data_IF_525514747057
#
_entry.id   IF_525514747057
#
_cell.length_a   1.000
_cell.length_b   1.000
_cell.length_c   1.000
_cell.angle_alpha   90.00
_cell.angle_beta   90.00
_cell.angle_gamma   90.00
#
_symmetry.space_group_name_H-M   'P 1'
#
loop_
_entity.id
_entity.type
_entity.pdbx_description
1 polymer ?
#
# COMPACT_ATOMS: atom_id res chain seq x y z
N UNK A 1 -30.93 1.26 6.04
CA UNK A 1 -30.19 1.71 7.26
C UNK A 1 -28.81 1.75 7.33
N UNK A 2 -28.39 0.15 7.20
CA UNK A 2 -26.64 0.09 7.23
C UNK A 2 -25.95 -0.01 6.18
N UNK A 3 -26.67 0.05 5.09
CA UNK A 3 -25.77 0.52 3.62
C UNK A 3 -25.57 1.78 3.74
N UNK A 4 -26.57 2.51 4.22
CA UNK A 4 -26.14 4.64 4.13
C UNK A 4 -25.15 4.95 5.01
N UNK A 5 -25.03 3.80 6.54
CA UNK A 5 -24.11 4.33 7.26
C UNK A 5 -22.59 3.68 6.86
N UNK A 6 -23.15 2.45 6.33
CA UNK A 6 -21.24 2.42 5.61
C UNK A 6 -20.82 3.56 4.63
N UNK A 7 -22.07 3.63 3.72
CA UNK A 7 -21.51 4.53 3.17
C UNK A 7 -21.06 5.82 3.55
N UNK A 8 -21.97 6.73 3.79
CA UNK A 8 -21.72 7.78 4.80
C UNK A 8 -20.24 7.95 5.50
N UNK A 9 -19.64 6.79 6.15
CA UNK A 9 -18.45 6.83 6.79
C UNK A 9 -17.10 6.17 5.88
N UNK A 10 -17.26 5.71 4.54
CA UNK A 10 -16.52 5.81 3.41
C UNK A 10 -16.31 7.29 2.94
N UNK A 11 -17.89 8.41 2.62
CA UNK A 11 -17.59 9.51 2.41
C UNK A 11 -16.94 10.18 3.40
N UNK A 12 -16.89 10.37 4.77
CA UNK A 12 -16.49 11.12 5.53
C UNK A 12 -15.34 10.56 5.77
N UNK A 13 -14.85 9.62 5.36
CA UNK A 13 -12.85 9.14 5.22
C UNK A 13 -12.38 10.06 3.81
N UNK A 14 -12.96 9.75 2.49
CA UNK A 14 -12.74 10.73 1.73
C UNK A 14 -12.68 11.54 2.19
N UNK A 15 -13.72 12.29 2.58
CA UNK A 15 -14.03 14.00 2.46
C UNK A 15 -12.58 14.19 3.55
N UNK A 16 -12.20 13.93 4.42
CA UNK A 16 -10.84 13.95 5.04
C UNK A 16 -10.24 13.70 4.63
N UNK A 17 -9.81 12.71 3.42
CA UNK A 17 -8.64 12.92 2.61
C UNK A 17 -8.39 14.01 2.01
N UNK A 18 -8.99 14.82 1.09
CA UNK A 18 -9.69 15.80 0.54
C UNK A 18 -8.83 17.44 1.35
N UNK A 19 -9.59 16.83 2.79
CA UNK A 19 -9.29 18.23 3.14
C UNK A 19 -8.02 18.53 3.68
N UNK A 20 -7.47 17.55 4.15
CA UNK A 20 -5.71 17.18 4.35
C UNK A 20 -4.85 17.84 3.09
N UNK A 21 -5.53 17.28 1.60
CA UNK A 21 -4.75 17.62 0.81
C UNK A 21 -5.04 18.99 0.33
N UNK A 22 -6.31 19.78 0.90
CA UNK A 22 -6.06 21.05 0.70
C UNK A 22 -5.39 22.09 2.25
N UNK A 23 -5.27 21.18 3.15
CA UNK A 23 -4.46 22.19 4.15
C UNK A 23 -3.13 22.34 4.11
N UNK A 24 -2.78 21.21 3.49
CA UNK A 24 -1.07 21.47 2.85
C UNK A 24 -0.93 22.16 0.97
N UNK A 25 -1.78 22.79 0.89
CA UNK A 25 -1.88 23.05 -1.08
C UNK A 25 -0.89 24.40 -0.94
N UNK A 26 -0.81 25.58 0.25
CA UNK A 26 -0.54 26.20 0.49
C UNK A 26 1.24 26.76 1.33
N UNK A 27 1.43 25.00 1.43
CA UNK A 27 2.85 24.54 1.78
C UNK A 27 3.82 24.18 0.59
N UNK A 28 3.42 23.91 -0.79
CA UNK A 28 4.21 23.61 -1.77
C UNK A 28 4.78 24.84 -2.20
N UNK A 29 5.68 25.36 -2.18
CA UNK A 29 6.27 26.59 -2.39
C UNK A 29 7.30 26.27 -4.05
N UNK A 30 7.68 25.32 -3.94
CA UNK A 30 8.87 24.92 -5.17
C UNK A 30 8.39 23.32 -5.31
N UNK A 31 9.89 22.80 -6.37
CA UNK A 31 9.15 21.18 -6.86
C UNK A 31 10.16 20.78 -5.78
N UNK A 32 11.00 20.81 -4.90
CA UNK A 32 11.65 20.49 -3.70
C UNK A 32 10.33 20.60 -2.24
N UNK A 33 9.60 21.23 -2.36
CA UNK A 33 8.07 20.74 -1.22
C UNK A 33 7.00 20.21 -1.65
N UNK A 34 7.06 20.06 -3.14
CA UNK A 34 5.67 19.00 -3.97
C UNK A 34 6.12 17.55 -4.16
N UNK A 35 7.30 17.63 -4.23
CA UNK A 35 7.97 16.07 -4.52
C UNK A 35 8.88 15.50 -3.69
N UNK A 36 9.22 16.26 -2.20
CA UNK A 36 10.12 15.94 -1.38
C UNK A 36 9.94 16.03 0.06
N UNK A 37 8.68 17.01 -0.21
CA UNK A 37 8.24 17.35 1.59
C UNK A 37 9.21 18.63 2.01
N UNK A 38 9.89 19.19 1.32
CA UNK A 38 11.13 19.87 1.83
C UNK A 38 12.45 18.94 2.47
N UNK A 39 12.32 17.65 2.66
CA UNK A 39 12.75 16.85 3.55
C UNK A 39 12.78 17.36 5.31
N UNK A 40 11.41 17.85 5.26
CA UNK A 40 11.12 18.03 6.67
C UNK A 40 10.27 17.13 7.07
N UNK A 41 10.19 15.58 6.95
CA UNK A 41 9.29 14.28 7.72
C UNK A 41 9.88 13.95 8.70
N UNK A 42 8.95 13.82 9.78
CA UNK A 42 9.31 13.34 11.15
C UNK A 42 9.14 11.61 11.27
N UNK A 43 10.09 11.05 11.96
CA UNK A 43 10.35 9.69 11.91
C UNK A 43 9.24 8.46 11.61
N UNK A 44 8.25 9.02 12.44
CA UNK A 44 6.35 8.23 12.44
C UNK A 44 5.97 8.37 11.24
N UNK A 45 6.18 9.78 10.81
CA UNK A 45 5.68 9.71 9.43
C UNK A 45 6.11 9.20 8.23
N UNK A 46 7.36 9.42 8.36
CA UNK A 46 8.16 8.93 7.02
C UNK A 46 8.11 7.24 7.34
N UNK A 47 8.18 6.60 8.05
CA UNK A 47 8.26 5.16 8.78
C UNK A 47 6.40 4.71 7.83
N UNK A 48 5.51 4.90 8.67
CA UNK A 48 4.57 4.68 8.03
C UNK A 48 3.54 4.90 6.48
N UNK A 49 4.57 6.18 6.81
CA UNK A 49 4.22 6.53 4.57
C UNK A 49 5.05 5.71 3.84
N UNK A 50 6.38 5.24 4.43
CA UNK A 50 6.95 4.40 3.46
C UNK A 50 6.45 2.40 3.34
N UNK A 51 5.32 2.13 4.44
CA UNK A 51 5.06 1.08 4.28
C UNK A 51 3.86 0.27 4.31
N UNK A 52 2.53 1.84 4.65
CA UNK A 52 1.30 2.01 3.72
C UNK A 52 1.68 2.00 2.55
N UNK A 53 2.49 3.17 1.85
CA UNK A 53 2.29 3.37 0.25
C UNK A 53 2.87 1.84 -0.45
N UNK A 54 3.57 0.89 0.18
CA UNK A 54 4.05 -0.16 -0.41
C UNK A 54 3.21 -1.48 -0.51
N UNK A 55 2.20 -1.79 0.47
CA UNK A 55 1.40 -2.46 0.89
C UNK A 55 0.52 -2.79 -0.06
N UNK A 56 -0.42 -1.95 -0.68
CA UNK A 56 -1.56 -1.61 -1.39
C UNK A 56 -2.81 -2.87 -0.87
N UNK A 57 -3.95 -2.57 -1.98
CA UNK A 57 -4.71 -3.46 -1.55
C UNK A 57 -4.28 -4.75 -1.23
N UNK A 58 -3.29 -5.55 -1.59
CA UNK A 58 -2.70 -6.73 -0.88
C UNK A 58 -2.87 -7.22 0.19
N UNK A 59 -2.62 -6.22 1.14
CA UNK A 59 -2.48 -6.29 2.48
C UNK A 59 -3.67 -6.98 3.12
N UNK A 60 -4.66 -6.30 2.54
CA UNK A 60 -6.39 -6.67 3.09
C UNK A 60 -7.35 -7.47 2.17
N UNK A 61 -6.46 -8.13 0.95
CA UNK A 61 -7.50 -8.72 0.22
C UNK A 61 -7.15 -9.65 -0.17
N UNK A 62 -5.38 -9.35 -0.97
CA UNK A 62 -4.69 -10.70 -1.42
C UNK A 62 -3.78 -11.95 -0.75
N UNK A 63 -3.17 -11.11 0.59
CA UNK A 63 -2.41 -11.83 1.53
C UNK A 63 -3.65 -12.34 2.04
N UNK A 64 -4.86 -12.23 2.61
CA UNK A 64 -5.83 -13.08 3.49
C UNK A 64 -6.68 -13.79 2.46
N UNK A 65 -6.91 -13.85 1.61
CA UNK A 65 -7.34 -14.80 0.38
C UNK A 65 -6.45 -15.40 0.17
N UNK A 66 -5.37 -15.52 -0.55
CA UNK A 66 -3.99 -16.47 -0.72
C UNK A 66 -4.13 -17.42 0.91
N UNK A 67 -3.92 -16.71 2.01
CA UNK A 67 -4.17 -17.75 3.19
C UNK A 67 -5.41 -18.38 3.35
N UNK A 68 -5.96 -18.23 2.88
CA UNK A 68 -7.73 -19.09 3.04
C UNK A 68 -7.62 -19.82 2.22
N UNK A 69 -6.91 -19.62 0.77
CA UNK A 69 -7.19 -21.31 0.16
C UNK A 69 -5.82 -22.41 0.43
N UNK A 70 -4.37 -21.52 0.47
CA UNK A 70 -3.22 -22.64 0.38
C UNK A 70 -2.39 -22.54 1.75
N UNK A 71 -3.01 -22.13 2.77
CA UNK A 71 -2.37 -22.27 3.88
C UNK A 71 -1.50 -20.80 4.64
N UNK A 72 -0.65 -21.53 5.05
CA UNK A 72 0.48 -20.32 5.69
C UNK A 72 1.95 -20.16 4.88
N UNK A 73 2.43 -21.38 3.77
CA UNK A 73 3.52 -21.49 3.07
C UNK A 73 4.03 -20.06 2.55
N UNK A 74 3.15 -20.33 1.32
CA UNK A 74 2.89 -19.22 0.41
C UNK A 74 3.00 -17.48 0.60
N UNK A 75 2.10 -16.92 1.73
CA UNK A 75 1.67 -15.83 2.22
C UNK A 75 2.91 -15.88 3.66
N UNK A 76 3.48 -16.65 4.40
CA UNK A 76 4.57 -16.84 5.16
C UNK A 76 5.92 -16.48 4.88
N UNK A 77 5.82 -17.13 3.60
CA UNK A 77 7.48 -16.97 2.82
C UNK A 77 7.48 -15.34 2.40
N UNK A 78 5.98 -15.10 1.80
CA UNK A 78 6.55 -13.89 1.18
C UNK A 78 6.61 -12.84 2.34
N UNK A 79 5.64 -12.94 3.55
CA UNK A 79 5.67 -11.75 4.95
C UNK A 79 7.18 -11.87 5.14
N UNK A 80 8.08 -12.68 5.13
CA UNK A 80 9.40 -13.25 6.35
C UNK A 80 9.95 -12.24 4.69
N UNK A 81 10.36 -12.90 3.52
CA UNK A 81 10.96 -12.03 2.37
C UNK A 81 10.73 -10.48 2.33
N UNK A 82 9.23 -10.11 2.75
CA UNK A 82 9.39 -8.79 2.73
C UNK A 82 9.21 -7.78 3.56
N UNK A 83 9.36 -8.41 4.76
CA UNK A 83 10.09 -8.18 6.28
C UNK A 83 11.48 -8.11 6.77
N UNK A 84 12.23 -9.16 5.97
CA UNK A 84 13.82 -8.89 6.03
C UNK A 84 13.87 -7.95 4.61
N UNK A 85 13.23 -7.76 3.41
CA UNK A 85 13.76 -6.61 2.44
C UNK A 85 13.44 -4.94 2.93
N UNK A 86 12.68 -4.52 3.63
CA UNK A 86 12.27 -3.96 4.29
C UNK A 86 13.34 -3.51 6.00
N UNK A 87 13.46 -4.49 6.49
CA UNK A 87 14.53 -3.93 7.80
C UNK A 87 16.09 -3.49 7.09
N UNK A 88 16.55 -4.87 6.00
CA UNK A 88 17.61 -4.50 5.11
C UNK A 88 17.89 -3.42 4.19
N UNK A 89 17.05 -2.76 3.37
CA UNK A 89 16.79 -2.13 2.79
C UNK A 89 17.00 -0.52 4.01
N UNK A 90 16.10 -0.62 4.94
CA UNK A 90 15.95 1.06 6.30
C UNK A 90 17.69 0.47 6.58
N UNK A 91 18.17 -0.23 6.55
CA UNK A 91 19.41 -0.59 7.26
C UNK A 91 21.03 0.00 6.38
N UNK A 92 20.60 -0.44 5.08
CA UNK A 92 21.47 -0.48 4.47
C UNK A 92 21.61 1.01 3.60
N UNK A 93 20.36 1.47 3.05
CA UNK A 93 20.16 2.02 1.78
C UNK A 93 19.87 3.25 2.24
N UNK A 94 19.06 3.33 3.69
CA UNK A 94 18.53 4.18 3.68
C UNK A 94 19.40 5.72 3.83
N UNK A 95 19.87 5.85 5.64
CA UNK A 95 20.72 6.32 5.83
C UNK A 95 22.16 7.11 4.76
N UNK A 96 22.78 6.07 3.87
CA UNK A 96 23.44 6.53 2.87
C UNK A 96 22.57 7.63 1.52
N UNK A 97 21.18 6.65 0.95
CA UNK A 97 20.67 7.55 0.42
C UNK A 97 20.07 8.99 1.07
N UNK A 98 20.05 8.76 2.42
CA UNK A 98 19.36 10.68 2.75
C UNK A 98 20.47 11.15 2.91
N UNK A 99 21.73 10.82 3.29
CA UNK A 99 22.82 12.17 3.28
C UNK A 99 23.77 12.07 2.15
N UNK A 100 23.51 11.26 0.56
CA UNK A 100 24.09 11.56 -0.36
C UNK A 100 22.77 12.72 -0.99
N UNK A 101 21.56 11.67 -1.22
CA UNK A 101 21.07 12.75 -2.44
C UNK A 101 20.68 14.48 -1.57
N UNK A 102 20.99 14.32 -0.14
CA UNK A 102 21.16 15.71 0.32
C UNK A 102 22.36 16.29 -0.30
N UNK A 103 23.37 16.03 0.06
CA UNK A 103 25.21 16.99 -0.60
C UNK A 103 24.26 16.90 -2.28
N UNK A 104 24.00 16.29 -2.95
CA UNK A 104 24.31 16.48 -4.73
C UNK A 104 22.56 17.30 -5.06
N UNK A 105 22.05 18.11 -3.56
CA UNK A 105 20.70 18.22 -3.58
C UNK A 105 19.62 17.73 -4.53
N UNK A 106 19.33 16.12 -5.15
CA UNK A 106 18.74 15.63 -5.56
C UNK A 106 17.49 15.27 -5.00
N UNK A 107 16.40 15.47 -5.99
CA UNK A 107 14.76 15.80 -5.52
C UNK A 107 14.15 14.10 -6.05
N UNK A 108 14.88 13.46 -6.99
CA UNK A 108 14.25 12.17 -7.29
C UNK A 108 15.24 11.26 -7.42
N UNK A 109 14.92 10.06 -7.18
CA UNK A 109 15.62 8.61 -7.70
C UNK A 109 16.41 8.72 -8.81
N UNK A 110 15.86 8.80 -10.09
CA UNK A 110 16.91 9.03 -11.36
C UNK A 110 17.94 9.99 -11.37
N UNK A 111 17.27 11.28 -10.93
CA UNK A 111 18.65 12.39 -10.80
C UNK A 111 19.70 11.89 -9.71
N UNK A 112 19.61 11.47 -8.62
CA UNK A 112 20.39 10.62 -7.50
C UNK A 112 21.50 10.08 -8.44
N UNK A 113 20.77 8.96 -9.14
CA UNK A 113 21.61 8.66 -9.63
C UNK A 113 22.31 9.25 -10.81
N UNK A 114 21.89 10.08 -11.75
CA UNK A 114 23.07 10.70 -12.91
C UNK A 114 23.93 11.59 -11.84
N UNK A 115 23.45 12.02 -11.04
CA UNK A 115 24.11 12.99 -10.36
C UNK A 115 25.64 12.01 -9.72
N UNK A 116 25.11 10.88 -9.13
CA UNK A 116 25.94 9.80 -8.45
C UNK A 116 27.01 9.69 -9.31
N UNK A 117 26.93 9.44 -10.45
CA UNK A 117 27.66 8.39 -11.68
C UNK A 117 28.54 9.90 -12.35
N UNK A 118 28.21 10.70 -12.14
CA UNK A 118 28.26 12.15 -12.64
C UNK A 118 28.08 11.73 -14.36
N UNK A 119 26.86 11.43 -14.83
CA UNK A 119 26.64 11.39 -15.90
C UNK A 119 26.04 12.63 -16.71
N UNK A 120 26.98 12.89 -17.74
CA UNK A 120 26.89 14.33 -18.40
C UNK A 120 25.88 14.25 -19.51
N UNK A 121 25.09 13.48 -19.53
CA UNK A 121 24.26 13.29 -20.98
C UNK A 121 22.56 12.85 -20.51
N UNK A 122 22.61 12.95 -19.27
CA UNK A 122 21.65 12.33 -18.28
C UNK A 122 20.64 11.47 -18.87
N UNK A 123 21.72 10.35 -19.18
CA UNK A 123 20.91 9.44 -19.66
C UNK A 123 20.28 8.58 -18.84
N UNK A 124 21.12 7.89 -17.45
CA UNK A 124 20.70 7.40 -16.22
C UNK A 124 19.23 8.13 -16.06
N UNK A 125 19.32 9.06 -15.82
CA UNK A 125 18.39 9.66 -15.39
C UNK A 125 17.16 9.70 -16.13
N UNK A 126 16.65 9.89 -17.56
CA UNK A 126 15.81 9.41 -18.95
C UNK A 126 15.63 8.21 -18.59
N UNK A 127 16.58 6.95 -18.27
CA UNK A 127 16.29 5.38 -18.58
C UNK A 127 15.68 5.60 -17.10
N UNK A 128 15.91 5.11 -15.77
CA UNK A 128 15.52 5.58 -14.64
C UNK A 128 13.81 6.11 -14.85
N UNK A 129 13.73 7.13 -14.83
CA UNK A 129 12.37 8.15 -15.70
C UNK A 129 11.83 7.10 -16.44
N UNK A 130 12.13 6.73 -17.13
CA UNK A 130 11.19 5.71 -18.60
C UNK A 130 10.62 4.43 -17.71
N UNK A 131 11.96 3.56 -16.86
CA UNK A 131 11.49 2.72 -16.36
C UNK A 131 10.36 2.97 -14.99
N UNK A 132 10.38 4.07 -14.43
CA UNK A 132 9.32 4.74 -13.15
C UNK A 132 7.88 4.36 -13.99
N UNK A 133 7.81 5.51 -15.23
CA UNK A 133 6.60 5.82 -15.92
C UNK A 133 6.01 4.06 -16.64
N UNK A 134 6.73 3.54 -17.41
CA UNK A 134 6.06 2.19 -17.85
C UNK A 134 5.68 1.23 -16.84
N UNK A 135 6.04 1.31 -15.78
CA UNK A 135 6.21 0.44 -14.47
C UNK A 135 4.55 1.30 -13.51
N UNK A 136 4.99 2.15 -13.02
CA UNK A 136 3.95 2.68 -12.11
C UNK A 136 2.96 3.63 -12.79
N UNK A 137 2.61 3.43 -14.33
CA UNK A 137 1.60 4.07 -14.69
C UNK A 137 -0.15 2.86 -14.59
N UNK A 138 0.93 1.39 -14.94
CA UNK A 138 -0.11 0.19 -15.05
C UNK A 138 -0.30 0.17 -13.82
N UNK A 139 0.72 0.29 -13.17
CA UNK A 139 0.27 -0.20 -11.26
C UNK A 139 -0.49 0.92 -10.85
N UNK A 140 -0.62 2.24 -10.91
CA UNK A 140 -1.16 3.08 -10.47
C UNK A 140 -2.93 2.89 -11.07
N UNK A 141 -3.06 2.41 -12.26
CA UNK A 141 -4.75 2.12 -12.77
C UNK A 141 -4.92 0.61 -12.55
N UNK A 142 -4.01 0.14 -12.12
CA UNK A 142 -4.54 -1.31 -11.31
C UNK A 142 -5.12 -0.59 -9.95
N UNK A 143 -4.68 -0.14 -9.25
CA UNK A 143 -5.63 0.68 -8.10
C UNK A 143 -6.73 1.30 -8.37
N UNK A 144 -6.70 2.31 -9.09
CA UNK A 144 -8.24 2.91 -9.70
C UNK A 144 -9.30 1.35 -9.77
N UNK A 145 -8.73 0.43 -10.71
CA UNK A 145 -9.61 -0.53 -10.83
C UNK A 145 -10.12 -1.46 -9.76
N UNK A 146 -8.87 -1.64 -8.52
CA UNK A 146 -9.61 -2.08 -7.86
C UNK A 146 -10.64 -1.41 -6.63
N UNK A 147 -10.27 -0.17 -6.75
CA UNK A 147 -11.30 0.88 -5.96
C UNK A 147 -12.73 0.57 -6.90
N UNK A 148 -12.53 0.27 -8.29
CA UNK A 148 -13.78 -0.06 -9.13
C UNK A 148 -14.66 -0.72 -8.78
N UNK A 149 -14.13 -2.08 -8.44
CA UNK A 149 -14.51 -3.72 -8.45
C UNK A 149 -14.99 -3.30 -6.86
N UNK A 150 -14.81 -2.85 -6.11
CA UNK A 150 -14.40 -2.84 -4.45
C UNK A 150 -16.19 -2.11 -4.49
N UNK A 151 -16.08 -0.86 -4.89
CA UNK A 151 -17.75 -0.54 -4.60
C UNK A 151 -18.64 -1.01 -5.91
N UNK A 152 -18.35 -1.61 -6.59
CA UNK A 152 -19.26 -2.38 -7.87
C UNK A 152 -20.15 -3.62 -6.99
N UNK A 153 -18.72 -4.62 -6.21
CA UNK A 153 -19.20 -5.56 -5.48
C UNK A 153 -20.14 -5.04 -3.80
N UNK A 154 -19.96 -3.71 -3.34
CA UNK A 154 -20.19 -3.83 -2.21
C UNK A 154 -21.65 -3.05 -2.23
N UNK A 155 -22.22 -2.24 -3.49
CA UNK A 155 -22.76 -1.40 -3.75
C UNK A 155 -23.36 -1.15 -5.05
N UNK A 156 -23.35 -2.97 -5.51
CA UNK A 156 -24.02 -2.54 -7.35
C UNK A 156 -23.96 -1.38 -7.99
N UNK A 157 -22.68 -0.57 -7.45
CA UNK A 157 -22.83 0.87 -8.34
C UNK A 157 -22.16 0.51 -9.70
N UNK A 158 -22.08 1.30 -10.79
CA UNK A 158 -21.20 1.12 -11.88
C UNK A 158 -19.83 0.89 -11.56
N UNK A 159 -19.07 0.27 -12.15
CA UNK A 159 -17.79 -0.11 -12.14
C UNK A 159 -16.95 1.12 -12.25
N UNK A 160 -17.32 1.81 -13.71
CA UNK A 160 -16.43 2.33 -13.90
C UNK A 160 -16.96 4.04 -13.23
N UNK A 161 -18.07 4.12 -13.04
CA UNK A 161 -18.57 5.64 -12.24
C UNK A 161 -17.78 5.40 -11.21
N UNK A 162 -17.32 4.19 -10.09
CA UNK A 162 -17.11 3.77 -8.91
C UNK A 162 -15.40 4.38 -9.29
N UNK A 163 -14.76 3.72 -10.57
CA UNK A 163 -13.58 4.01 -10.54
C UNK A 163 -12.74 5.55 -11.00
N UNK A 164 -13.42 5.90 -11.70
CA UNK A 164 -13.61 7.40 -11.89
C UNK A 164 -13.39 8.30 -10.52
N UNK A 165 -14.56 8.30 -9.77
CA UNK A 165 -14.93 8.99 -8.92
C UNK A 165 -13.55 8.64 -7.81
N UNK A 166 -12.94 7.53 -7.24
CA UNK A 166 -11.67 6.89 -6.78
C UNK A 166 -10.75 7.69 -7.23
N UNK A 167 -10.62 7.11 -8.65
CA UNK A 167 -9.52 8.12 -9.00
C UNK A 167 -9.10 9.92 -9.04
N UNK A 168 -10.43 10.46 -9.20
CA UNK A 168 -10.76 11.77 -8.88
C UNK A 168 -10.43 12.27 -7.66
N UNK A 169 -10.76 11.41 -6.40
CA UNK A 169 -10.23 11.92 -4.80
C UNK A 169 -8.78 11.65 -5.23
N UNK A 170 -8.21 10.46 -5.35
CA UNK A 170 -6.93 10.74 -4.85
C UNK A 170 -5.90 11.74 -6.02
N UNK A 171 -6.36 11.62 -7.19
CA UNK A 171 -6.17 12.86 -7.91
C UNK A 171 -5.86 14.30 -6.97
N UNK A 172 -6.81 14.46 -6.95
CA UNK A 172 -7.68 15.99 -6.20
C UNK A 172 -6.69 16.34 -4.52
N UNK A 173 -6.39 15.31 -3.73
CA UNK A 173 -5.31 15.71 -2.93
C UNK A 173 -4.26 15.70 -2.88
N UNK A 174 -4.03 14.36 -3.83
CA UNK A 174 -2.78 14.49 -4.78
C UNK A 174 -1.76 15.76 -5.19
N UNK A 175 -2.69 16.40 -6.05
CA UNK A 175 -2.36 17.58 -7.08
C UNK A 175 -2.81 19.02 -5.84
N UNK A 176 -3.26 19.17 -4.73
CA UNK A 176 -2.92 19.86 -4.00
C UNK A 176 -2.38 20.17 -2.95
N UNK A 177 -1.90 18.85 -2.51
CA UNK A 177 -0.85 19.01 -1.21
C UNK A 177 0.50 18.08 -1.50
N UNK A 178 0.54 17.45 -2.56
CA UNK A 178 2.05 17.20 -3.04
C UNK A 178 2.42 15.93 -1.98
N UNK A 179 3.48 15.93 -1.90
CA UNK A 179 4.41 14.66 -1.26
C UNK A 179 3.58 15.34 0.70
N UNK A 180 3.66 16.14 0.62
CA UNK A 180 3.35 16.12 2.65
C UNK A 180 1.94 15.66 2.78
N UNK A 181 1.03 15.79 2.20
CA UNK A 181 -0.18 15.66 2.11
C UNK A 181 -0.20 13.73 1.98
N UNK A 182 0.18 13.90 0.84
CA UNK A 182 0.24 11.83 0.39
C UNK A 182 0.95 11.19 1.94
N UNK A 183 2.43 11.75 2.38
CA UNK A 183 3.00 11.44 3.29
C UNK A 183 1.75 11.12 5.10
N UNK A 184 0.97 12.74 5.15
CA UNK A 184 0.56 12.73 6.32
C UNK A 184 -1.39 11.99 5.90
N UNK A 185 -1.73 11.31 4.48
CA UNK A 185 -2.58 10.77 4.49
C UNK A 185 -2.34 9.33 4.86
N UNK A 186 -1.08 8.85 4.29
CA UNK A 186 -0.60 7.67 4.20
C UNK A 186 -0.33 7.11 5.90
N UNK A 187 0.12 8.07 6.63
CA UNK A 187 0.08 8.04 8.04
C UNK A 187 -1.61 7.59 8.67
N UNK A 188 -2.72 8.45 8.36
CA UNK A 188 -3.74 8.04 8.71
C UNK A 188 -4.66 6.52 7.93
N UNK A 189 -3.82 6.67 6.60
CA UNK A 189 -4.73 5.32 6.04
C UNK A 189 -3.76 4.41 6.95
N UNK A 190 -2.81 4.46 7.15
CA UNK A 190 -2.24 3.04 7.86
C UNK A 190 -2.71 2.44 9.18
N UNK A 191 -2.81 3.87 10.45
CA UNK A 191 -3.91 3.71 11.27
C UNK A 191 -5.53 2.81 11.17
N UNK A 192 -5.93 3.49 10.38
CA UNK A 192 -7.47 2.65 9.58
C UNK A 192 -7.14 1.12 9.29
N UNK A 193 -6.06 1.18 8.40
CA UNK A 193 -5.54 -0.11 8.09
C UNK A 193 -5.45 -1.50 8.91
N UNK A 194 -4.77 -0.55 10.09
CA UNK A 194 -4.71 -1.52 11.20
C UNK A 194 -5.76 -1.73 12.08
N UNK A 195 -6.51 -0.61 12.49
CA UNK A 195 -7.86 -0.82 12.95
C UNK A 195 -8.60 -1.96 12.38
N UNK A 196 -8.62 -1.56 10.83
CA UNK A 196 -9.73 -2.23 9.98
C UNK A 196 -9.01 -3.80 10.12
N UNK A 197 -7.54 -4.24 10.46
CA UNK A 197 -7.33 -5.90 10.87
C UNK A 197 -7.53 -6.60 12.14
N UNK A 198 -7.43 -5.83 13.16
CA UNK A 198 -7.86 -5.56 14.81
C UNK A 198 -9.48 -6.29 14.75
N UNK A 199 -10.15 -5.29 13.86
CA UNK A 199 -11.85 -5.30 14.21
C UNK A 199 -12.19 -6.75 13.39
N UNK A 200 -11.75 -7.05 12.01
CA UNK A 200 -11.94 -8.42 11.44
C UNK A 200 -11.21 -9.62 12.47
N UNK A 201 -9.97 -9.32 12.56
CA UNK A 201 -9.75 -10.86 13.79
C UNK A 201 -10.62 -10.59 15.27
N UNK A 202 -10.95 -9.58 15.69
CA UNK A 202 -11.63 -9.85 17.13
C UNK A 202 -13.05 -10.29 16.92
N UNK A 203 -13.74 -10.17 15.27
CA UNK A 203 -15.30 -10.86 14.78
C UNK A 203 -15.38 -12.00 14.76
N UNK A 204 -13.89 -12.51 13.65
CA UNK A 204 -13.97 -13.35 12.90
C UNK A 204 -13.40 -14.74 13.64
N UNK A 205 -12.94 -14.36 14.57
CA UNK A 205 -12.70 -15.50 15.68
C UNK A 205 -13.40 -15.59 16.53
N UNK A 206 -14.55 -14.96 16.89
CA UNK A 206 -15.82 -15.13 17.47
C UNK A 206 -16.30 -15.90 16.63
N UNK A 207 -16.92 -15.46 15.32
CA UNK A 207 -17.81 -16.08 14.35
C UNK A 207 -17.39 -17.38 14.14
N UNK A 208 -16.13 -17.83 13.68
CA UNK A 208 -15.08 -18.94 14.00
C UNK A 208 -15.30 -20.27 14.96
N UNK A 209 -16.14 -19.73 16.47
CA UNK A 209 -16.79 -20.10 17.15
C UNK A 209 -15.51 -20.52 18.18
N UNK A 210 -14.76 -19.01 18.15
CA UNK A 210 -13.32 -19.21 18.85
C UNK A 210 -11.31 -19.60 18.12
N UNK A 211 -10.80 -19.27 19.14
CA UNK A 211 -9.68 -19.58 18.63
C UNK A 211 -9.23 -21.00 18.26
N UNK A 212 -9.62 -21.56 19.26
CA UNK A 212 -9.26 -23.32 19.10
C UNK A 212 -10.27 -23.87 18.47
N UNK A 213 -11.32 -23.50 17.82
CA UNK A 213 -11.80 -23.81 16.42
C UNK A 213 -11.65 -23.52 15.05
N UNK A 214 -10.28 -22.30 15.32
CA UNK A 214 -10.12 -22.11 14.08
C UNK A 214 -8.68 -22.63 13.58
N UNK A 215 -7.29 -23.34 14.54
CA UNK A 215 -7.09 -23.72 14.84
C UNK A 215 -6.85 -25.45 14.30
N UNK A 216 -7.85 -25.46 15.26
CA UNK A 216 -8.18 -27.05 14.69
C UNK A 216 -8.74 -27.47 13.35
N UNK A 217 -9.90 -26.16 13.14
CA UNK A 217 -10.18 -26.61 11.51
C UNK A 217 -9.05 -26.71 10.75
N UNK A 218 -7.42 -25.21 11.01
CA UNK A 218 -6.61 -25.19 10.20
C UNK A 218 -5.19 -26.89 10.23
N UNK A 219 -5.70 -27.25 11.72
CA UNK A 219 -4.79 -28.64 11.42
C UNK A 219 -5.26 -29.80 10.74
N UNK A 220 -6.59 -29.82 10.39
CA UNK A 220 -7.39 -31.11 10.26
C UNK A 220 -7.21 -30.74 8.46
N UNK A 221 -6.53 -29.74 7.64
CA UNK A 221 -6.22 -29.61 6.26
C UNK A 221 -4.88 -30.01 5.84
N UNK A 222 -4.49 -30.70 5.23
CA UNK A 222 -2.96 -31.34 4.84
C UNK A 222 -2.72 -30.41 4.25
N UNK A 223 -1.16 -29.97 4.73
CA UNK A 223 -0.29 -28.68 4.48
C UNK A 223 -0.64 -27.47 5.33
N UNK A 224 -1.97 -26.69 5.46
CA UNK A 224 -2.09 -26.03 5.62
C UNK A 224 -1.15 -24.82 6.64
N UNK A 225 -1.07 -25.63 7.78
CA UNK A 225 0.07 -24.85 8.88
C UNK A 225 1.11 -25.22 8.83
N UNK A 226 2.19 -25.63 8.05
CA UNK A 226 3.38 -26.22 7.07
C UNK A 226 4.03 -24.75 6.44
N UNK A 227 4.98 -24.77 6.52
CA UNK A 227 5.56 -23.79 5.89
C UNK A 227 6.72 -24.17 4.78
N UNK A 228 6.49 -25.91 4.37
CA UNK A 228 7.12 -26.50 3.76
C UNK A 228 6.11 -27.37 2.39
N UNK A 229 4.98 -26.86 2.99
CA UNK A 229 3.78 -27.66 1.67
C UNK A 229 2.76 -26.55 1.44
N UNK A 230 1.98 -26.19 1.00
CA UNK A 230 0.89 -25.51 0.28
C UNK A 230 -0.28 -26.48 0.21
N UNK A 231 -1.53 -25.82 1.20
CA UNK A 231 -2.87 -26.61 0.80
C UNK A 231 -3.54 -26.43 -0.86
N UNK A 232 -3.85 -27.65 -1.16
CA UNK A 232 -5.02 -27.64 -2.24
C UNK A 232 -6.25 -27.93 -1.80
N UNK A 233 -6.82 -26.67 -2.11
CA UNK A 233 -8.43 -26.44 -1.44
C UNK A 233 -9.48 -27.40 -2.41
N UNK A 234 -8.75 -27.22 -3.79
CA UNK A 234 -9.77 -27.96 -4.88
C UNK A 234 -9.76 -29.29 -4.87
N UNK A 235 -8.49 -30.04 -4.58
CA UNK A 235 -8.17 -31.46 -4.45
C UNK A 235 -8.36 -32.18 -2.98
N UNK A 236 -8.07 -31.01 -1.88
CA UNK A 236 -7.72 -31.56 -0.27
C UNK A 236 -6.62 -32.13 0.10
N UNK A 237 -5.30 -31.95 -0.81
CA UNK A 237 -4.31 -32.71 -0.86
C UNK A 237 -3.09 -31.07 -0.34
N UNK A 238 -2.57 -31.51 -0.21
CA UNK A 238 -1.28 -31.13 -0.04
C UNK A 238 0.02 -31.02 -0.90
N UNK A 239 0.73 -29.89 -1.69
CA UNK A 239 1.54 -30.36 -2.59
C UNK A 239 2.86 -29.56 -1.98
N UNK A 240 4.54 -29.71 -2.24
CA UNK A 240 5.47 -29.91 -1.74
C UNK A 240 5.51 -28.23 -2.03
N UNK A 241 5.79 -27.29 -0.79
CA UNK A 241 6.62 -26.30 -1.19
C UNK A 241 8.00 -26.63 -1.25
N UNK A 242 8.86 -26.43 -2.35
CA UNK A 242 10.11 -26.50 -3.03
C UNK A 242 10.75 -25.13 -2.37
N UNK A 243 12.30 -25.33 -1.91
CA UNK A 243 13.64 -24.44 -1.88
C UNK A 243 13.48 -23.39 -3.18
N UNK A 244 13.12 -23.58 -4.62
CA UNK A 244 13.15 -22.84 -5.32
C UNK A 244 11.74 -21.99 -4.56
N UNK A 245 10.25 -21.83 -4.39
CA UNK A 245 9.25 -21.45 -4.51
C UNK A 245 9.77 -20.76 -3.09
N UNK A 246 10.22 -21.10 -2.44
CA UNK A 246 10.96 -20.10 -0.91
C UNK A 246 11.35 -19.34 -1.03
N UNK A 247 12.66 -19.34 -1.75
CA UNK A 247 13.65 -18.22 -2.72
C UNK A 247 12.91 -17.74 -3.53
N UNK A 248 12.36 -18.16 -4.27
CA UNK A 248 11.34 -16.95 -5.60
C UNK A 248 10.49 -16.21 -4.81
N UNK A 249 9.37 -16.61 -3.73
CA UNK A 249 8.60 -15.61 -2.99
C UNK A 249 9.48 -14.77 -2.43
N UNK A 250 10.39 -15.53 -1.67
CA UNK A 250 11.21 -14.21 -0.12
C UNK A 250 12.31 -13.15 -1.77
N UNK A 251 12.04 -13.29 -2.63
CA UNK A 251 12.81 -12.87 -3.74
C UNK A 251 11.83 -11.28 -3.87
N UNK A 252 10.69 -11.12 -3.63
CA UNK A 252 9.68 -9.76 -3.16
C UNK A 252 10.13 -9.05 -2.72
N UNK A 253 10.94 -9.19 -1.58
CA UNK A 253 11.59 -8.46 -0.65
C UNK A 253 12.85 -7.49 -1.14
N UNK A 254 13.36 -8.18 -2.07
CA UNK A 254 15.00 -7.48 -3.16
C UNK A 254 14.57 -6.31 -4.18
N UNK A 255 12.77 -6.24 -4.56
CA UNK A 255 12.01 -5.16 -4.81
C UNK A 255 12.23 -3.83 -3.97
N UNK A 256 12.31 -3.96 -2.67
CA UNK A 256 12.06 -2.44 -1.99
C UNK A 256 13.61 -2.02 -2.29
N UNK A 257 14.44 -2.52 -2.57
CA UNK A 257 15.85 -1.51 -2.83
C UNK A 257 15.90 -0.54 -4.03
N UNK A 258 15.21 -0.94 -5.14
CA UNK A 258 14.55 -0.66 -6.48
C UNK A 258 13.10 0.85 -6.27
N UNK A 259 12.46 0.18 -5.38
CA UNK A 259 11.28 1.15 -4.92
C UNK A 259 11.29 2.79 -5.47
N UNK A 260 10.83 3.50 -6.16
CA UNK A 260 11.44 4.98 -5.71
C UNK A 260 10.63 5.50 -4.81
N UNK A 261 9.07 5.30 -4.83
CA UNK A 261 8.12 6.13 -3.80
C UNK A 261 9.12 5.52 -2.60
N UNK A 262 9.02 4.21 -2.58
CA UNK A 262 10.00 3.75 -0.82
C UNK A 262 11.41 5.16 -0.80
N UNK A 263 12.37 4.65 -1.51
CA UNK A 263 13.60 5.47 -1.40
C UNK A 263 13.05 7.20 -1.71
N UNK A 264 12.30 7.36 -1.66
CA UNK A 264 11.92 9.32 -1.74
C UNK A 264 11.90 9.24 -0.20
N UNK A 265 10.91 8.75 0.49
CA UNK A 265 10.36 8.23 2.25
C UNK A 265 11.49 8.82 2.96
N UNK A 266 13.12 7.63 2.45
CA UNK A 266 14.60 7.84 3.12
C UNK A 266 14.91 9.29 3.03
N UNK A 267 14.76 10.09 1.47
CA UNK A 267 15.39 10.99 1.27
C UNK A 267 14.99 12.07 1.81
N UNK A 268 13.69 12.20 1.99
CA UNK A 268 12.85 13.12 2.59
C UNK A 268 12.56 13.34 4.03
N UNK A 269 13.44 12.57 4.78
CA UNK A 269 13.03 12.96 6.48
C UNK A 269 14.23 14.02 6.81
N UNK A 270 13.93 14.89 7.90
CA UNK A 270 14.46 16.06 8.16
C UNK A 270 15.75 15.37 8.66
N UNK A 271 16.22 14.13 9.16
CA UNK A 271 17.77 14.01 10.37
C UNK A 271 18.04 12.53 9.86
N UNK A 272 19.05 12.10 9.77
CA UNK A 272 19.43 10.85 9.07
C UNK A 272 19.61 10.01 10.46
N UNK A 273 19.75 10.51 11.95
CA UNK A 273 19.84 10.23 12.55
C UNK A 273 18.34 9.37 12.93
N UNK A 274 17.27 9.70 13.11
CA UNK A 274 16.29 9.54 13.12
C UNK A 274 15.44 8.37 12.14
N UNK A 275 16.52 8.14 11.42
CA UNK A 275 16.12 6.52 10.53
C UNK A 275 16.11 5.46 11.20
N UNK A 276 16.73 5.28 12.20
CA UNK A 276 16.77 3.89 13.04
C UNK A 276 15.42 4.01 14.24
N UNK A 277 14.65 5.23 13.82
CA UNK A 277 13.70 4.70 15.06
C UNK A 277 12.55 4.27 13.96
N UNK A 278 12.65 5.07 12.61
CA UNK A 278 11.52 5.03 11.18
C UNK A 278 11.91 3.31 10.94
N UNK A 279 13.11 2.71 10.75
CA UNK A 279 12.84 1.45 10.68
C UNK A 279 12.58 0.59 12.02
N UNK A 280 12.53 1.06 12.87
CA UNK A 280 12.35 0.21 14.07
C UNK A 280 10.50 0.09 14.04
N UNK A 281 10.15 1.28 13.82
CA UNK A 281 8.64 1.49 13.57
C UNK A 281 7.85 0.74 11.78
N UNK A 282 8.97 0.84 11.15
CA UNK A 282 8.42 0.10 9.89
C UNK A 282 8.57 -1.43 10.33
N UNK A 283 9.70 -1.65 10.58
CA UNK A 283 9.80 -3.13 10.75
C UNK A 283 8.79 -4.20 11.32
N UNK A 284 8.55 -3.51 12.65
CA UNK A 284 7.40 -3.71 14.08
C UNK A 284 5.99 -4.03 13.32
N UNK A 285 5.77 -2.68 12.27
CA UNK A 285 4.44 -2.55 11.61
C UNK A 285 4.08 -3.69 10.89
N UNK A 286 4.99 -3.65 9.66
CA UNK A 286 5.18 -4.20 9.12
C UNK A 286 4.98 -6.06 9.27
N UNK A 287 5.66 -6.36 9.99
CA UNK A 287 5.54 -7.85 10.80
C UNK A 287 4.38 -8.32 11.49
N UNK A 288 3.11 -7.06 12.29
CA UNK A 288 1.98 -6.97 12.62
C UNK A 288 1.37 -7.05 11.81
N UNK A 289 0.93 -6.16 10.53
CA UNK A 289 0.33 -6.45 9.46
C UNK A 289 -0.21 -7.63 8.80
N UNK A 290 1.24 -7.99 8.30
CA UNK A 290 1.41 -8.98 7.34
C UNK A 290 0.72 -10.51 7.85
N UNK A 291 0.97 -10.41 9.49
CA UNK A 291 0.58 -11.62 10.49
C UNK A 291 -0.83 -11.35 10.49
N UNK A 292 -1.21 -10.40 11.12
CA UNK A 292 -2.75 -10.43 10.74
C UNK A 292 -3.39 -10.63 9.91
N UNK A 293 -3.08 -10.24 8.66
CA UNK A 293 -3.39 -10.76 7.58
C UNK A 293 -3.68 -11.74 6.82
N UNK A 294 -2.41 -12.77 7.42
CA UNK A 294 -2.96 -14.25 7.47
C UNK A 294 -3.57 -14.99 8.60
N UNK A 295 -3.25 -14.95 9.45
CA UNK A 295 -4.15 -15.01 10.74
C UNK A 295 -5.67 -14.98 10.37
N UNK A 296 -6.42 -13.58 9.19
CA UNK A 296 -7.81 -13.52 8.98
C UNK A 296 -7.95 -14.24 7.83
N UNK A 297 -6.93 -15.13 6.99
CA UNK A 297 -7.27 -15.99 6.10
C UNK A 297 -7.46 -16.96 6.91
N UNK A 298 -6.79 -17.49 8.12
CA UNK A 298 -7.14 -19.35 8.59
C UNK A 298 -8.81 -18.63 9.55
N UNK A 299 -8.70 -17.61 9.81
CA UNK A 299 -10.03 -17.02 10.23
C UNK A 299 -11.39 -16.99 9.59
N UNK A 300 -11.08 -16.60 7.93
CA UNK A 300 -12.48 -16.83 7.12
C UNK A 300 -12.20 -17.97 6.69
N UNK A 301 -11.55 -19.15 6.47
CA UNK A 301 -11.75 -20.18 6.73
C UNK A 301 -12.24 -21.10 7.62
N UNK A 302 -12.44 -20.51 8.92
CA UNK A 302 -12.21 -21.13 10.31
C UNK A 302 -14.31 -20.71 10.18
N UNK A 303 -14.28 -19.70 9.62
CA UNK A 303 -15.80 -19.03 9.63
C UNK A 303 -16.55 -19.87 8.42
N UNK A 304 -15.79 -20.40 7.64
CA UNK A 304 -16.56 -20.64 6.25
C UNK A 304 -17.14 -22.16 7.02
N UNK A 305 -16.29 -23.31 7.45
CA UNK A 305 -16.02 -24.38 8.39
C UNK A 305 -17.14 -24.05 9.35
N UNK A 306 -17.77 -23.05 10.15
CA UNK A 306 -18.33 -22.83 11.69
C UNK A 306 -19.64 -22.75 10.66
N UNK A 307 -19.93 -22.29 9.31
CA UNK A 307 -21.59 -22.03 7.99
C UNK A 307 -21.77 -20.56 8.15
N UNK A 308 -20.60 -19.85 8.92
CA UNK A 308 -20.91 -18.17 8.86
C UNK A 308 -20.24 -17.51 7.71
N UNK A 309 -19.85 -18.36 6.84
CA UNK A 309 -19.52 -17.35 5.57
C UNK A 309 -19.30 -18.79 4.10
N UNK A 310 -20.08 -18.70 3.35
CA UNK A 310 -20.18 -18.97 2.35
C UNK A 310 -18.41 -19.01 1.78
N UNK A 311 -18.21 -20.64 1.22
CA UNK A 311 -17.24 -21.07 0.44
C UNK A 311 -16.46 -20.21 -0.66
N UNK A 312 -15.27 -19.45 -0.47
CA UNK A 312 -14.38 -18.43 -1.40
C UNK A 312 -13.66 -19.38 -2.44
N UNK A 313 -13.87 -19.47 -3.69
CA UNK A 313 -12.94 -20.26 -4.03
C UNK A 313 -12.24 -19.60 -4.88
N UNK A 314 -11.36 -19.68 -5.48
CA UNK A 314 -10.40 -18.77 -6.82
C UNK A 314 -10.48 -17.09 -6.28
N UNK A 315 -10.41 -16.59 -7.37
CA UNK A 315 -10.27 -15.15 -6.82
C UNK A 315 -11.51 -14.66 -6.01
N UNK A 316 -12.18 -14.95 -5.55
CA UNK A 316 -13.43 -14.75 -4.76
C UNK A 316 -12.65 -14.56 -3.08
N UNK A 317 -11.93 -15.44 -2.93
CA UNK A 317 -11.20 -15.29 -1.64
C UNK A 317 -10.90 -13.80 -0.87
N UNK A 318 -9.89 -13.75 -2.43
CA UNK A 318 -9.60 -11.92 -1.73
C UNK A 318 -10.27 -10.79 -1.35
N UNK A 319 -11.95 -11.32 -1.32
CA UNK A 319 -13.59 -10.47 -0.62
C UNK A 319 -13.04 -11.06 0.80
N UNK A 320 -12.84 -12.02 1.62
CA UNK A 320 -12.85 -12.33 2.83
C UNK A 320 -12.84 -11.22 4.02
N UNK A 321 -11.95 -9.81 3.76
CA UNK A 321 -12.41 -9.35 4.46
C UNK A 321 -13.58 -8.29 4.68
N UNK A 322 -13.90 -8.05 3.35
CA UNK A 322 -15.51 -7.39 2.88
C UNK A 322 -16.09 -8.00 2.87
N UNK A 323 -15.98 -9.97 2.89
CA UNK A 323 -17.82 -10.50 3.58
C UNK A 323 -17.25 -10.51 5.14
N UNK A 324 -16.64 -10.91 6.00
CA UNK A 324 -16.58 -10.32 6.95
C UNK A 324 -16.97 -8.94 7.55
N UNK A 325 -16.91 -7.90 6.95
CA UNK A 325 -17.28 -6.31 7.50
C UNK A 325 -18.88 -6.43 7.06
N UNK A 326 -19.48 -7.17 6.21
CA UNK A 326 -20.72 -6.93 5.70
C UNK A 326 -21.23 -8.19 7.13
N UNK A 327 -20.73 -9.39 7.54
CA UNK A 327 -21.52 -9.77 8.69
C UNK A 327 -21.33 -8.60 9.57
N UNK A 328 -20.59 -8.17 9.98
CA UNK A 328 -20.56 -7.14 10.65
C UNK A 328 -21.52 -6.08 11.26
N UNK A 329 -21.47 -5.38 9.66
CA UNK A 329 -22.41 -4.40 9.38
C UNK A 329 -24.39 -4.81 9.55
N UNK A 330 -24.42 -5.93 9.97
CA UNK A 330 -25.56 -6.63 10.28
C UNK A 330 -26.16 -6.34 11.91
N UNK A 331 -25.36 -6.27 12.72
CA UNK A 331 -24.90 -6.16 14.36
C UNK A 331 -25.87 -4.97 14.76
N UNK A 332 -26.03 -3.72 13.85
CA UNK A 332 -26.37 -2.41 14.77
C UNK A 332 -25.69 -1.70 13.90
N UNK A 333 -26.24 -0.13 13.80
CA UNK A 333 -25.74 1.16 13.32
C UNK A 333 -23.92 1.37 13.36
N UNK A 334 -23.55 1.26 14.93
CA UNK A 334 -22.13 0.99 15.58
C UNK A 334 -21.34 0.34 14.32
N UNK A 335 -21.99 -1.16 14.64
CA UNK A 335 -20.95 -2.30 14.15
C UNK A 335 -21.07 -2.10 12.37
N UNK A 336 -22.00 -1.08 11.98
CA UNK A 336 -22.41 -0.71 10.31
C UNK A 336 -21.01 0.27 9.75
N UNK A 337 -21.09 1.26 11.00
CA UNK A 337 -19.62 2.10 11.12
C UNK A 337 -18.29 1.67 11.20
N UNK A 338 -18.00 0.86 11.73
CA UNK A 338 -17.23 0.06 11.95
C UNK A 338 -16.99 -1.23 10.21
N UNK A 339 -17.66 -1.06 10.18
CA UNK A 339 -17.89 -2.01 9.14
C UNK A 339 -17.50 -1.40 7.67
N UNK A 340 -17.97 0.06 7.67
CA UNK A 340 -17.60 1.08 7.15
C UNK A 340 -16.00 1.73 7.04
N UNK A 341 -15.59 1.66 8.14
CA UNK A 341 -14.01 1.81 8.19
C UNK A 341 -12.94 0.58 7.72
N UNK A 342 -13.32 -0.33 8.32
CA UNK A 342 -12.61 -1.62 7.59
C UNK A 342 -12.59 -1.48 6.25
N UNK A 343 -13.72 -1.39 5.23
CA UNK A 343 -13.78 -1.01 3.96
C UNK A 343 -13.16 0.54 4.28
N UNK A 344 -13.29 1.32 4.33
CA UNK A 344 -12.40 2.16 4.46
C UNK A 344 -10.69 2.07 4.67
N UNK A 345 -10.66 0.78 5.07
CA UNK A 345 -9.06 0.42 5.38
C UNK A 345 -8.50 -0.46 3.70
N UNK A 346 -9.20 -0.99 3.54
CA UNK A 346 -9.22 -1.84 2.03
C UNK A 346 -8.89 -0.58 0.68
N UNK A 347 -9.70 0.76 1.09
CA UNK A 347 -9.79 1.97 -0.07
C UNK A 347 -8.43 2.65 0.24
N UNK A 348 -7.84 3.03 1.89
CA UNK A 348 -7.00 3.00 2.32
C UNK A 348 -5.72 2.64 1.75
N UNK A 349 -5.58 1.52 1.86
CA UNK A 349 -4.08 0.44 1.42
C UNK A 349 -3.99 0.75 -0.24
N UNK A 350 -5.17 1.21 -0.83
CA UNK A 350 -5.15 1.29 -2.63
C UNK A 350 -4.65 2.63 -3.08
N UNK A 351 -5.46 3.51 -1.79
CA UNK A 351 -4.74 5.02 -2.04
C UNK A 351 -3.26 5.93 -1.44
N UNK A 352 -2.82 5.19 -0.67
CA UNK A 352 -1.89 5.03 0.25
C UNK A 352 -0.85 4.62 -1.21
N UNK A 353 -0.84 3.66 -1.97
CA UNK A 353 -0.21 3.52 -3.04
C UNK A 353 -0.31 4.30 -3.87
N UNK A 354 -1.25 4.17 -4.53
CA UNK A 354 -1.50 4.78 -6.08
C UNK A 354 -1.09 6.22 -5.86
N UNK A 355 -1.62 7.20 -5.20
CA UNK A 355 -1.09 8.64 -4.98
C UNK A 355 0.72 9.01 -4.80
N UNK A 356 1.10 7.67 -4.03
CA UNK A 356 2.78 7.76 -4.16
C UNK A 356 3.15 7.04 -5.52
N UNK A 357 2.70 6.24 -6.07
CA UNK A 357 3.05 6.19 -7.80
C UNK A 357 2.99 7.00 -8.34
N UNK A 358 1.87 7.54 -8.50
CA UNK A 358 1.44 9.03 -9.18
C UNK A 358 2.43 9.77 -8.86
N UNK A 359 2.77 10.73 -7.40
CA UNK A 359 3.69 11.26 -7.42
C UNK A 359 5.40 10.80 -8.53
N UNK A 360 5.45 9.46 -8.00
CA UNK A 360 6.88 8.99 -8.76
C UNK A 360 7.01 9.32 -10.08
N UNK A 361 5.68 8.91 -10.83
CA UNK A 361 5.89 9.13 -12.15
C UNK A 361 5.71 10.60 -12.77
N UNK A 362 4.86 10.91 -11.86
CA UNK A 362 4.96 12.55 -12.82
C UNK A 362 6.29 13.63 -12.15
N UNK A 363 7.22 13.08 -11.36
CA UNK A 363 8.69 13.69 -10.99
C UNK A 363 9.37 12.57 -12.32
N UNK A 364 9.10 11.83 -12.75
CA UNK A 364 10.16 11.23 -13.54
C UNK A 364 9.32 12.12 -15.01
N UNK A 365 8.49 12.67 -15.14
CA UNK A 365 7.60 13.36 -16.60
C UNK A 365 8.65 14.59 -16.34
N UNK A 366 8.09 15.51 -15.18
CA UNK A 366 8.39 17.07 -15.21
C UNK A 366 9.70 16.91 -14.56
N UNK A 367 9.85 16.58 -14.13
CA UNK A 367 11.70 16.60 -13.40
C UNK A 367 12.58 16.22 -14.65
N UNK A 368 12.53 14.81 -14.17
CA UNK A 368 13.77 13.94 -15.09
C UNK A 368 13.46 13.91 -16.60
N UNK A 369 12.19 14.24 -17.39
CA UNK A 369 12.47 13.66 -18.61
C UNK A 369 12.24 15.58 -19.41
N UNK A 370 11.29 16.21 -18.48
CA UNK A 370 11.41 17.55 -19.41
C UNK A 370 12.66 18.12 -18.88
N UNK A 371 13.00 18.38 -17.54
CA UNK A 371 13.82 19.28 -16.96
C UNK A 371 15.16 19.28 -17.52
N UNK A 372 15.54 17.90 -16.76
CA UNK A 372 16.99 17.00 -16.74
C UNK A 372 17.42 17.04 -18.04
N UNK A 373 16.62 15.98 -18.81
CA UNK A 373 16.88 15.60 -20.21
C UNK A 373 16.73 16.38 -21.36
N UNK A 374 15.87 16.65 -21.12
CA UNK A 374 14.99 17.97 -22.47
C UNK A 374 15.23 19.40 -22.15
N UNK A 375 16.45 19.46 -21.07
CA UNK A 375 17.34 20.57 -20.56
C UNK A 375 16.12 21.89 -20.78
N UNK A 376 14.86 21.70 -20.25
CA UNK A 376 13.84 22.63 -20.43
C UNK A 376 13.83 23.99 -18.87
N UNK A 377 14.11 25.20 -19.41
CA UNK A 377 14.31 26.04 -18.06
C UNK A 377 13.22 26.32 -17.85
N UNK A 378 12.40 25.31 -16.85
CA UNK A 378 11.25 26.18 -16.21
C UNK A 378 11.22 27.02 -15.13
N UNK A 379 10.17 28.30 -14.69
CA UNK A 379 10.22 28.95 -13.54
C UNK A 379 9.59 27.74 -12.34
N UNK A 380 10.08 28.22 -11.19
CA UNK A 380 9.26 27.34 -10.13
C UNK A 380 7.56 27.36 -10.75
N UNK A 381 6.92 27.59 -11.06
CA UNK A 381 5.53 28.13 -11.48
C UNK A 381 5.22 27.20 -12.35
N UNK A 382 6.08 27.27 -13.14
CA UNK A 382 5.56 26.50 -14.71
C UNK A 382 6.71 24.63 -13.81
N UNK A 383 6.98 24.96 -13.24
CA UNK A 383 7.38 23.65 -13.11
C UNK A 383 6.58 23.04 -12.19
N UNK A 384 5.64 23.43 -11.23
CA UNK A 384 4.79 23.04 -10.14
C UNK A 384 3.35 22.84 -11.14
N UNK A 385 3.15 24.11 -12.19
CA UNK A 385 2.30 23.76 -12.95
C UNK A 385 2.71 22.37 -13.80
N UNK A 386 3.36 22.39 -14.33
CA UNK A 386 3.95 20.74 -15.07
C UNK A 386 3.86 19.72 -14.27
N UNK A 387 4.32 19.79 -12.60
CA UNK A 387 3.65 18.92 -12.05
C UNK A 387 2.17 18.29 -11.62
N UNK A 388 1.81 19.18 -11.41
CA UNK A 388 0.03 18.75 -11.48
C UNK A 388 -0.25 18.72 -12.71
N UNK A 389 0.16 19.03 -13.90
CA UNK A 389 -0.78 18.44 -15.33
C UNK A 389 -0.13 17.29 -15.57
N UNK A 390 1.27 16.66 -14.92
CA UNK A 390 1.96 15.07 -15.03
C UNK A 390 0.65 14.61 -14.17
N UNK A 391 0.34 14.81 -13.07
CA UNK A 391 -0.58 13.83 -12.30
C UNK A 391 -1.76 13.74 -12.44
N UNK A 392 -2.41 14.73 -13.51
CA UNK A 392 -3.73 14.16 -14.19
C UNK A 392 -3.49 13.18 -15.62
N UNK A 393 -2.49 13.37 -15.96
CA UNK A 393 -2.27 12.61 -17.57
C UNK A 393 -1.85 11.03 -17.20
N UNK A 394 -0.86 11.03 -15.73
CA UNK A 394 -0.46 9.69 -15.64
C UNK A 394 -1.71 8.64 -14.86
#
# INVERSE_FOLDING_TARGET
MTNICIIATIIIYLVAMLLVGFAYSKSNNDSTDFYLGGRKMGPLVTAMSAEASDMSSWLLMGMPGLAYLTGIASPGWTAIGLALGTWLNWLIVARRLRRYSANLEAITVPQFLSLRFHDQRNLLNALGAVIIIVFFVPYTASGFAACGKLFHSLFGVDYMAAMVVSACVIVGYTITGGFRAVTTTDLIQSIVMSLALVAVLVYGIGAAGGWDAVVANAQSLPGYLTMMASHNAAEGTATSYSLLDIVSTMAWGLGYFGMPHILLRFMAIEDEKKLVLSRRIASVWVIIAMTASIIIGMVGLGMTKAGALEYLSGSSSETVIVRIANLIAQHGILAAVLAGLILAGILAATMSTADSQMLAAASSVSQNILQEFGHMKLTERQSLFAARLTIICV
#
